data_IF_323445323452
#
_entry.id   IF_323445323452
#
_cell.length_a   1.000
_cell.length_b   1.000
_cell.length_c   1.000
_cell.angle_alpha   90.00
_cell.angle_beta   90.00
_cell.angle_gamma   90.00
#
_symmetry.space_group_name_H-M   'P 1'
#
loop_
_entity.id
_entity.type
_entity.pdbx_description
1 polymer ?
#
# COMPACT_ATOMS: atom_id res chain seq x y z
N UNK A 1 8.56 19.63 -8.14
CA UNK A 1 7.19 19.73 -7.36
C UNK A 1 6.36 20.99 -7.23
N UNK A 2 7.40 21.86 -6.09
CA UNK A 2 7.25 23.35 -5.88
C UNK A 2 7.25 24.16 -6.70
N UNK A 3 7.33 23.75 -7.82
CA UNK A 3 6.88 25.24 -9.00
C UNK A 3 5.10 25.44 -9.22
N UNK A 4 5.17 26.52 -9.30
CA UNK A 4 3.95 26.75 -9.31
C UNK A 4 2.86 26.49 -11.30
N UNK A 5 1.70 26.12 -10.92
CA UNK A 5 1.06 25.08 -11.79
C UNK A 5 1.33 23.40 -11.90
N UNK A 6 2.07 22.86 -10.74
CA UNK A 6 2.09 21.33 -11.22
C UNK A 6 1.16 20.61 -10.12
N UNK A 7 0.87 21.38 -9.56
CA UNK A 7 -0.42 20.80 -9.04
C UNK A 7 -2.13 21.50 -8.60
N UNK A 8 -2.27 21.50 -10.20
CA UNK A 8 -3.43 22.28 -10.49
C UNK A 8 -4.97 22.22 -9.99
N UNK A 9 -5.19 20.80 -9.18
CA UNK A 9 -6.32 20.06 -8.37
C UNK A 9 -5.95 20.38 -6.90
N UNK A 10 -4.85 21.40 -6.33
CA UNK A 10 -4.53 21.53 -4.73
C UNK A 10 -4.65 20.47 -4.33
N UNK A 11 -3.97 19.49 -5.09
CA UNK A 11 -3.82 17.96 -4.18
C UNK A 11 -3.23 17.62 -2.95
N UNK A 12 -3.30 17.04 -1.85
CA UNK A 12 -2.09 17.08 -0.83
C UNK A 12 -1.09 16.11 -1.03
N UNK A 13 0.12 16.85 -1.66
CA UNK A 13 0.97 15.88 -1.71
C UNK A 13 1.77 15.62 -0.71
N UNK A 14 2.13 14.53 -0.36
CA UNK A 14 3.00 13.91 1.15
C UNK A 14 4.19 13.07 -0.04
N UNK A 15 5.42 13.90 0.97
CA UNK A 15 6.26 13.49 0.52
C UNK A 15 6.80 12.24 1.20
N UNK A 16 7.43 11.25 0.25
CA UNK A 16 8.11 10.13 0.99
C UNK A 16 9.34 10.05 0.65
N UNK A 17 10.29 9.14 1.44
CA UNK A 17 11.74 8.30 0.84
C UNK A 17 11.53 7.28 -0.07
N UNK A 18 12.07 6.97 -0.65
CA UNK A 18 12.77 5.35 -1.05
C UNK A 18 12.94 4.77 0.09
N UNK A 19 13.32 3.59 0.10
CA UNK A 19 14.19 2.48 1.28
C UNK A 19 14.68 0.67 0.30
N UNK A 20 15.81 0.99 0.74
CA UNK A 20 16.06 -0.56 0.12
C UNK A 20 16.36 -1.16 1.01
N UNK A 21 16.45 -2.55 1.40
CA UNK A 21 16.79 -3.81 2.26
C UNK A 21 18.51 -3.48 2.15
N UNK A 22 18.36 -4.11 3.41
CA UNK A 22 20.35 -4.30 3.61
C UNK A 22 20.73 -5.51 4.03
N UNK A 23 21.18 -5.95 2.36
CA UNK A 23 21.74 -7.21 2.18
C UNK A 23 22.77 -7.89 3.29
N UNK A 24 23.06 -7.16 4.12
CA UNK A 24 23.78 -7.49 4.95
C UNK A 24 23.43 -8.29 6.46
N UNK A 25 22.35 -8.09 6.19
CA UNK A 25 20.99 -8.63 7.47
C UNK A 25 21.30 -9.71 7.15
N UNK A 26 21.12 -10.69 6.21
CA UNK A 26 21.08 -12.03 6.25
C UNK A 26 22.67 -12.82 6.12
N UNK A 27 23.56 -12.27 6.14
CA UNK A 27 25.10 -12.44 6.42
C UNK A 27 25.46 -12.40 7.57
N UNK A 28 24.72 -11.78 8.91
CA UNK A 28 24.90 -10.94 10.07
C UNK A 28 24.02 -12.38 10.94
N UNK A 29 23.11 -13.10 10.02
CA UNK A 29 22.04 -14.08 11.26
C UNK A 29 22.69 -15.59 10.47
N UNK A 30 23.35 -15.99 9.33
CA UNK A 30 23.96 -16.98 9.02
C UNK A 30 24.88 -17.23 9.86
N UNK A 31 25.71 -15.88 10.23
CA UNK A 31 27.19 -15.91 11.14
C UNK A 31 26.98 -16.50 12.55
N UNK A 32 25.42 -16.42 12.98
CA UNK A 32 25.16 -17.00 14.38
C UNK A 32 25.29 -18.15 14.39
N UNK A 33 24.73 -19.21 13.01
CA UNK A 33 24.62 -20.58 12.78
C UNK A 33 26.37 -20.59 12.53
N UNK A 34 26.59 -20.48 11.32
CA UNK A 34 27.86 -20.92 10.81
C UNK A 34 28.93 -19.77 10.81
N UNK A 35 29.93 -19.55 11.80
CA UNK A 35 30.57 -18.13 11.67
C UNK A 35 31.37 -18.39 10.79
N UNK A 36 31.86 -19.98 10.53
CA UNK A 36 33.36 -20.06 10.00
C UNK A 36 33.12 -19.86 8.12
N UNK A 37 31.35 -19.74 8.04
CA UNK A 37 31.56 -19.69 6.38
C UNK A 37 30.88 -18.37 6.43
N UNK A 38 30.12 -17.80 7.33
CA UNK A 38 29.52 -16.26 7.00
C UNK A 38 30.03 -15.04 7.86
N UNK A 39 31.29 -15.69 8.96
CA UNK A 39 31.89 -14.12 9.30
C UNK A 39 32.28 -13.20 8.30
N UNK A 40 32.04 -11.99 8.00
CA UNK A 40 32.94 -11.25 6.88
C UNK A 40 34.40 -10.60 7.79
N UNK A 41 35.44 -10.26 6.75
CA UNK A 41 36.64 -10.39 6.82
C UNK A 41 36.44 -8.42 7.30
N UNK A 42 37.85 -7.61 7.94
CA UNK A 42 37.41 -6.51 8.21
C UNK A 42 37.86 -5.90 6.62
N UNK A 43 37.22 -4.49 6.03
CA UNK A 43 37.77 -3.98 4.78
C UNK A 43 39.28 -3.64 4.88
N UNK A 44 39.63 -3.65 3.68
CA UNK A 44 40.99 -3.31 3.96
C UNK A 44 41.09 -1.72 3.05
N UNK A 45 41.60 -0.87 4.24
CA UNK A 45 41.62 0.88 2.89
C UNK A 45 42.58 1.08 2.32
N UNK A 46 44.00 0.13 2.78
CA UNK A 46 45.13 0.34 2.02
C UNK A 46 45.01 -0.36 0.45
N UNK A 47 44.89 -1.32 0.70
CA UNK A 47 44.41 -2.18 -1.08
C UNK A 47 43.58 -2.38 -1.31
N UNK A 48 42.81 -1.47 -1.81
CA UNK A 48 41.46 -1.62 -2.06
C UNK A 48 40.80 -3.16 -2.82
N UNK A 49 39.77 -3.16 -2.81
CA UNK A 49 39.42 -4.38 -3.46
C UNK A 49 37.81 -3.83 -3.90
N UNK A 50 37.30 -3.64 -5.47
CA UNK A 50 36.37 -3.55 -5.87
C UNK A 50 35.22 -4.65 -6.44
N UNK A 51 34.01 -4.77 -6.40
CA UNK A 51 32.93 -4.88 -6.50
C UNK A 51 31.97 -4.33 -7.59
N UNK A 52 31.38 -5.40 -8.47
CA UNK A 52 30.51 -4.97 -9.29
C UNK A 52 29.30 -6.08 -9.78
N UNK A 53 27.62 -5.79 -9.64
CA UNK A 53 26.97 -7.36 -9.47
C UNK A 53 25.70 -6.34 -10.53
N UNK A 54 25.63 -6.80 -11.45
CA UNK A 54 24.63 -5.86 -12.63
C UNK A 54 23.46 -7.33 -12.70
N UNK A 55 23.56 -8.55 -12.97
CA UNK A 55 22.49 -9.35 -13.02
C UNK A 55 22.43 -9.59 -14.47
N UNK A 56 21.32 -9.77 -14.77
CA UNK A 56 20.75 -9.71 -16.20
C UNK A 56 20.57 -8.15 -16.82
N UNK A 57 20.85 -6.96 -15.99
CA UNK A 57 20.75 -5.48 -16.43
C UNK A 57 21.55 -5.02 -17.18
N UNK A 58 21.29 -4.68 -18.67
CA UNK A 58 22.41 -3.92 -19.55
C UNK A 58 22.38 -2.51 -19.06
N UNK A 59 21.47 -2.19 -17.84
CA UNK A 59 21.65 -0.79 -17.65
C UNK A 59 22.21 -0.32 -16.93
N UNK A 60 23.45 -1.07 -15.91
CA UNK A 60 24.01 -1.29 -15.11
C UNK A 60 25.41 -0.76 -15.57
N UNK A 61 25.47 -0.69 -16.84
CA UNK A 61 26.79 -0.46 -18.17
C UNK A 61 27.97 -0.86 -17.39
N UNK A 62 28.08 -1.94 -17.42
CA UNK A 62 28.99 -3.11 -17.02
C UNK A 62 29.79 -3.38 -18.07
N UNK A 63 29.74 -3.15 -19.63
CA UNK A 63 30.41 -3.30 -20.90
C UNK A 63 31.77 -2.20 -20.63
N UNK A 64 31.09 -0.33 -20.32
CA UNK A 64 31.80 0.54 -19.95
C UNK A 64 32.86 -0.13 -18.87
N UNK A 65 32.66 -0.82 -17.37
CA UNK A 65 33.65 -1.17 -16.60
C UNK A 65 34.41 -2.26 -16.99
N UNK A 66 33.55 -2.92 -17.90
CA UNK A 66 34.88 -3.80 -18.12
C UNK A 66 36.46 -3.46 -19.10
N UNK A 67 35.45 -2.22 -19.96
CA UNK A 67 36.76 -1.46 -21.40
C UNK A 67 37.33 -0.54 -20.38
N UNK A 68 36.82 -0.05 -19.16
CA UNK A 68 38.25 0.59 -17.95
C UNK A 68 39.18 -0.25 -17.46
N UNK A 69 38.46 -1.59 -17.10
CA UNK A 69 39.74 -2.20 -16.81
C UNK A 69 40.78 -2.76 -17.27
N UNK A 70 40.15 -3.15 -18.69
CA UNK A 70 41.05 -3.90 -19.71
C UNK A 70 41.85 -2.46 -19.76
N UNK A 71 41.81 -1.37 -20.11
CA UNK A 71 42.63 -0.06 -20.29
C UNK A 71 43.74 -0.07 -19.44
N UNK A 72 42.82 -0.40 -17.96
CA UNK A 72 44.63 -0.64 -16.69
C UNK A 72 44.50 -1.44 -16.01
N UNK A 73 45.74 -2.37 -16.56
CA UNK A 73 46.17 -3.36 -15.84
C UNK A 73 46.33 -3.37 -14.80
N UNK A 74 47.05 -1.75 -14.13
CA UNK A 74 47.42 -1.45 -12.90
C UNK A 74 46.38 -1.49 -12.08
N UNK A 75 45.48 -1.32 -12.02
CA UNK A 75 44.18 -1.14 -10.79
C UNK A 75 44.15 -2.34 -10.45
N UNK A 76 43.45 -1.88 -9.08
CA UNK A 76 43.48 -3.18 -7.87
C UNK A 76 42.22 -4.49 -8.53
N UNK A 77 42.24 -5.69 -7.90
CA UNK A 77 41.27 -6.66 -8.20
C UNK A 77 39.88 -5.93 -8.28
N UNK A 78 39.20 -6.52 -9.07
CA UNK A 78 37.70 -6.40 -9.42
C UNK A 78 37.10 -7.25 -9.38
N UNK A 79 36.06 -7.64 -8.67
CA UNK A 79 35.08 -8.54 -8.85
C UNK A 79 33.44 -8.39 -9.43
N UNK A 80 33.61 -9.35 -10.60
CA UNK A 80 32.23 -8.74 -11.46
C UNK A 80 31.27 -9.53 -11.72
N UNK A 81 30.26 -9.33 -11.35
CA UNK A 81 29.43 -10.67 -11.16
C UNK A 81 27.92 -10.34 -12.28
N UNK A 82 27.92 -10.86 -13.75
CA UNK A 82 27.06 -10.53 -14.70
C UNK A 82 26.35 -11.93 -14.85
N UNK A 83 25.39 -11.96 -15.77
CA UNK A 83 24.32 -12.39 -16.46
C UNK A 83 23.80 -11.85 -17.44
N UNK A 84 24.56 -11.28 -18.54
CA UNK A 84 23.92 -10.51 -19.85
C UNK A 84 24.92 -10.57 -20.43
N UNK A 85 24.17 -11.06 -21.51
CA UNK A 85 25.34 -11.22 -23.01
C UNK A 85 26.00 -10.31 -23.00
N UNK A 86 26.00 -9.20 -23.50
CA UNK A 86 26.68 -7.99 -23.93
C UNK A 86 28.39 -8.08 -22.98
N UNK A 87 28.21 -8.33 -21.60
CA UNK A 87 29.26 -8.31 -20.61
C UNK A 87 30.09 -9.17 -20.71
N UNK A 88 29.70 -10.57 -21.57
CA UNK A 88 29.79 -11.73 -21.59
C UNK A 88 30.80 -11.92 -22.95
N UNK A 89 30.00 -11.40 -23.92
CA UNK A 89 30.49 -10.86 -25.12
C UNK A 89 31.89 -10.13 -25.16
N UNK A 90 32.17 -9.18 -24.15
CA UNK A 90 32.85 -8.28 -24.24
C UNK A 90 34.09 -8.96 -23.72
N UNK A 91 34.05 -8.80 -22.22
CA UNK A 91 34.97 -10.01 -21.59
C UNK A 91 35.20 -10.87 -22.62
N UNK A 92 34.77 -11.90 -23.16
CA UNK A 92 35.81 -12.83 -24.35
C UNK A 92 36.49 -11.91 -25.48
N UNK A 93 35.93 -10.89 -26.08
CA UNK A 93 36.25 -10.41 -27.28
C UNK A 93 37.53 -9.40 -26.97
N UNK A 94 37.67 -8.69 -25.10
CA UNK A 94 39.36 -8.20 -24.51
C UNK A 94 40.11 -9.71 -24.54
N UNK A 95 39.92 -10.73 -24.16
CA UNK A 95 40.76 -11.88 -24.34
C UNK A 95 41.04 -12.55 -25.55
N UNK A 96 40.59 -12.30 -26.58
CA UNK A 96 40.63 -12.51 -27.60
C UNK A 96 41.65 -11.58 -28.37
N UNK A 97 41.37 -10.31 -28.70
CA UNK A 97 41.82 -9.07 -28.85
C UNK A 97 43.32 -8.39 -28.34
N UNK A 98 43.88 -10.12 -27.35
CA UNK A 98 45.55 -10.12 -26.65
C UNK A 98 45.51 -9.47 -25.54
N UNK A 99 43.99 -8.75 -24.92
CA UNK A 99 44.23 -7.93 -23.29
C UNK A 99 44.06 -9.14 -22.76
N UNK A 100 44.04 -9.36 -22.02
CA UNK A 100 43.57 -10.33 -20.52
C UNK A 100 44.08 -9.69 -19.57
N UNK A 101 42.66 -9.77 -19.04
CA UNK A 101 42.54 -8.64 -17.63
C UNK A 101 42.85 -9.34 -16.46
N UNK A 102 43.74 -9.86 -15.87
CA UNK A 102 44.76 -10.44 -14.74
C UNK A 102 43.75 -9.90 -13.59
N UNK A 103 43.50 -8.65 -13.30
CA UNK A 103 43.20 -8.57 -11.99
C UNK A 103 41.19 -8.07 -12.41
N UNK A 104 40.34 -8.73 -13.15
CA UNK A 104 39.33 -9.00 -13.13
C UNK A 104 38.93 -10.42 -13.18
N UNK A 105 38.09 -10.36 -12.01
CA UNK A 105 37.40 -12.11 -11.38
C UNK A 105 36.21 -11.46 -12.39
N UNK A 106 35.60 -12.21 -12.97
CA UNK A 106 34.63 -12.25 -13.82
C UNK A 106 34.08 -13.21 -13.61
N UNK A 107 32.68 -13.25 -13.35
CA UNK A 107 31.73 -14.45 -13.00
C UNK A 107 30.15 -14.07 -13.83
N UNK A 108 29.97 -15.07 -14.63
CA UNK A 108 30.02 -15.09 -15.78
C UNK A 108 27.88 -16.30 -15.47
N UNK A 109 26.95 -15.71 -15.08
CA UNK A 109 25.51 -16.44 -14.99
C UNK A 109 25.95 -17.34 -13.76
N UNK A 110 26.65 -16.56 -12.38
CA UNK A 110 26.68 -17.25 -11.06
C UNK A 110 26.02 -16.89 -10.13
N UNK A 111 24.84 -17.64 -9.85
CA UNK A 111 23.82 -17.21 -8.73
C UNK A 111 24.35 -17.59 -7.27
N UNK A 112 24.67 -16.17 -6.71
CA UNK A 112 25.64 -15.88 -5.13
C UNK A 112 24.17 -16.26 -4.41
N UNK A 113 23.98 -16.99 -3.04
CA UNK A 113 22.86 -16.93 -2.00
C UNK A 113 23.33 -15.57 -1.43
N UNK A 114 21.92 -14.76 -1.04
CA UNK A 114 21.90 -13.71 -0.83
C UNK A 114 22.81 -13.71 0.89
N UNK A 115 22.76 -14.65 1.88
CA UNK A 115 23.99 -14.56 2.82
C UNK A 115 25.55 -14.21 2.21
N UNK A 116 25.82 -15.05 1.31
CA UNK A 116 26.95 -15.18 1.03
C UNK A 116 27.48 -13.61 -0.41
N UNK A 117 26.24 -13.25 -0.52
CA UNK A 117 26.17 -11.84 -1.55
C UNK A 117 26.53 -10.80 -0.49
N UNK A 118 25.54 -10.59 0.60
CA UNK A 118 26.10 -9.80 1.53
C UNK A 118 27.50 -9.74 2.25
N UNK A 119 27.80 -11.12 2.38
CA UNK A 119 29.21 -11.40 2.89
C UNK A 119 30.36 -10.45 1.97
N UNK A 120 29.90 -10.90 0.79
CA UNK A 120 30.82 -9.67 -0.56
C UNK A 120 30.95 -8.77 0.01
N UNK A 121 29.97 -8.24 -0.02
CA UNK A 121 29.64 -6.58 -0.28
C UNK A 121 30.38 -6.19 1.64
N UNK A 122 30.41 -6.88 2.57
CA UNK A 122 31.08 -6.49 3.33
C UNK A 122 32.35 -6.27 3.46
N UNK A 123 33.04 -7.29 2.32
CA UNK A 123 34.78 -7.32 2.47
C UNK A 123 34.96 -6.47 1.99
N UNK A 124 34.09 -6.31 0.31
CA UNK A 124 34.82 -5.19 -0.47
C UNK A 124 35.01 -4.34 0.09
N UNK A 125 36.01 -3.30 -0.46
CA UNK A 125 36.68 -1.78 -0.21
C UNK A 125 35.31 -0.76 -0.85
N UNK A 126 35.66 -0.78 -1.93
CA UNK A 126 34.58 0.24 -3.00
C UNK A 126 33.49 -0.92 -3.56
N UNK A 127 32.50 -0.27 -4.21
CA UNK A 127 31.55 -0.67 -5.18
C UNK A 127 31.18 0.26 -6.51
N UNK A 128 31.39 -0.18 -7.43
CA UNK A 128 31.25 0.73 -8.64
C UNK A 128 29.78 0.38 -9.51
N UNK A 129 29.19 1.42 -9.33
CA UNK A 129 27.79 1.49 -9.88
C UNK A 129 27.33 2.58 -10.77
N UNK A 130 28.21 2.23 -12.15
CA UNK A 130 28.08 3.45 -13.11
C UNK A 130 26.85 3.28 -14.47
N UNK A 131 25.70 2.97 -13.37
CA UNK A 131 24.37 2.95 -14.58
C UNK A 131 23.98 3.72 -15.18
N UNK A 132 23.53 3.21 -16.56
CA UNK A 132 22.88 4.55 -17.63
C UNK A 132 21.95 5.50 -16.79
N UNK A 133 20.83 4.48 -16.55
CA UNK A 133 19.68 4.54 -16.07
C UNK A 133 19.75 4.19 -14.61
N UNK A 134 18.62 5.16 -13.42
CA UNK A 134 18.57 4.74 -12.12
C UNK A 134 19.18 3.05 -11.92
N UNK A 135 19.48 3.01 -10.94
CA UNK A 135 20.35 1.67 -10.48
C UNK A 135 19.97 1.31 -9.15
N UNK A 136 19.27 0.14 -9.05
CA UNK A 136 19.54 0.13 -7.26
C UNK A 136 20.31 -0.66 -6.41
N UNK A 137 21.63 -0.47 -7.15
CA UNK A 137 23.22 -1.29 -6.67
C UNK A 137 23.74 -0.25 -5.79
N UNK A 138 24.10 1.01 -6.10
CA UNK A 138 24.53 2.36 -5.57
C UNK A 138 24.06 2.32 -3.90
N UNK A 139 22.52 1.98 -3.93
CA UNK A 139 21.66 1.94 -2.64
C UNK A 139 22.13 0.68 -1.38
N UNK A 140 21.99 -0.46 -2.21
CA UNK A 140 22.58 -1.68 -1.19
C UNK A 140 24.22 -1.18 -0.95
N UNK A 141 24.96 -0.38 -1.86
CA UNK A 141 26.60 -0.78 -1.54
C UNK A 141 25.99 0.26 -0.25
N UNK A 142 25.68 1.17 0.10
CA UNK A 142 25.81 1.52 1.35
C UNK A 142 25.34 1.62 2.64
N UNK A 143 24.49 0.41 2.51
CA UNK A 143 23.90 -0.27 3.48
C UNK A 143 25.15 -1.21 4.33
N UNK A 144 25.53 -1.75 3.24
CA UNK A 144 27.11 -2.65 3.65
C UNK A 144 27.92 -1.75 4.34
N UNK A 145 28.14 -0.42 4.29
CA UNK A 145 29.45 0.59 4.52
C UNK A 145 30.42 0.30 3.47
N UNK A 146 30.53 -0.17 2.48
CA UNK A 146 31.49 0.33 1.68
C UNK A 146 31.55 1.54 0.60
N UNK A 147 32.31 1.77 0.59
CA UNK A 147 33.10 3.10 -0.70
C UNK A 147 32.05 2.99 -1.64
N UNK A 148 31.19 3.85 -2.09
CA UNK A 148 30.30 3.56 -3.18
C UNK A 148 30.68 4.83 -4.64
N UNK A 149 30.98 4.17 -5.62
CA UNK A 149 31.21 5.14 -6.89
C UNK A 149 30.01 5.23 -8.06
N UNK A 150 29.90 6.19 -7.91
CA UNK A 150 27.93 6.21 -8.86
C UNK A 150 28.35 7.33 -9.79
N UNK A 151 26.97 6.99 -10.90
CA UNK A 151 27.12 8.05 -11.95
C UNK A 151 26.53 9.13 -11.52
N UNK A 152 27.70 10.54 -12.04
CA UNK A 152 26.69 12.32 -11.31
C UNK A 152 25.43 12.07 -12.10
N UNK A 153 23.90 11.58 -11.70
CA UNK A 153 23.25 11.79 -12.58
C UNK A 153 21.89 11.63 -11.91
N UNK A 154 21.14 12.21 -11.78
CA UNK A 154 19.62 11.97 -11.28
C UNK A 154 19.44 10.44 -11.22
N UNK A 155 18.36 9.61 -10.24
CA UNK A 155 18.47 9.87 -8.73
C UNK A 155 20.08 9.58 -8.11
N UNK A 156 20.43 9.31 -9.43
CA UNK A 156 21.94 8.60 -8.11
C UNK A 156 22.58 9.29 -7.13
N UNK A 157 23.07 10.66 -7.74
CA UNK A 157 23.89 11.42 -7.03
C UNK A 157 22.98 11.95 -6.06
N UNK A 158 21.21 11.97 -5.63
CA UNK A 158 20.69 12.07 -4.77
C UNK A 158 20.85 11.72 -3.42
N UNK A 159 21.84 10.37 -3.66
CA UNK A 159 22.11 9.56 -2.49
C UNK A 159 23.41 9.54 -2.05
N UNK A 160 24.21 10.17 -2.78
CA UNK A 160 26.13 10.37 -2.53
C UNK A 160 26.36 11.40 -3.60
N UNK A 161 27.41 11.88 -2.45
CA UNK A 161 28.25 13.15 -3.08
C UNK A 161 29.49 12.72 -2.36
N UNK A 162 30.16 13.94 -2.85
CA UNK A 162 31.56 13.55 -2.38
C UNK A 162 31.79 13.69 -0.84
N UNK A 163 30.97 13.89 0.05
CA UNK A 163 31.09 13.35 1.32
C UNK A 163 30.99 12.16 1.82
N UNK A 164 29.93 11.10 1.14
CA UNK A 164 29.84 9.99 0.98
C UNK A 164 29.99 8.82 0.06
N UNK A 165 30.83 9.24 -0.75
CA UNK A 165 31.23 8.15 -2.12
C UNK A 165 32.39 9.19 -2.91
N UNK A 166 32.38 8.39 -4.12
CA UNK A 166 32.97 8.84 -5.41
C UNK A 166 31.75 9.43 -6.45
N UNK A 167 31.39 10.02 -7.00
CA UNK A 167 30.83 10.29 -8.41
C UNK A 167 31.69 9.96 -9.40
N UNK A 168 30.75 9.86 -10.29
CA UNK A 168 31.52 9.68 -11.74
C UNK A 168 30.52 10.74 -12.27
N UNK A 169 31.63 11.54 -12.44
CA UNK A 169 31.48 13.20 -13.48
C UNK A 169 32.12 13.68 -14.56
N UNK A 170 31.08 14.37 -15.40
CA UNK A 170 31.33 14.76 -16.83
C UNK A 170 30.80 14.04 -17.41
N UNK A 171 29.76 13.19 -16.63
CA UNK A 171 28.50 12.30 -17.50
C UNK A 171 27.45 13.23 -18.53
N UNK A 172 27.20 12.97 -19.53
CA UNK A 172 26.30 13.77 -20.43
C UNK A 172 24.34 12.87 -20.40
N UNK A 173 23.68 13.69 -20.14
CA UNK A 173 22.22 13.30 -20.60
C UNK A 173 22.44 12.37 -22.31
N UNK A 174 21.78 11.09 -21.64
CA UNK A 174 21.64 10.02 -23.02
C UNK A 174 20.19 10.49 -23.27
N UNK A 175 19.82 11.08 -24.69
CA UNK A 175 18.55 11.42 -25.45
C UNK A 175 18.13 9.92 -25.75
N UNK A 176 16.91 9.90 -25.65
CA UNK A 176 16.30 8.13 -25.52
C UNK A 176 14.96 8.53 -26.41
N UNK A 177 14.80 9.81 -27.03
CA UNK A 177 13.95 10.13 -27.93
C UNK A 177 12.09 10.16 -27.00
N UNK A 178 12.44 10.18 -26.37
CA UNK A 178 11.29 10.07 -25.26
C UNK A 178 10.46 8.95 -24.76
N UNK A 179 11.55 8.05 -25.12
CA UNK A 179 10.94 6.70 -24.85
C UNK A 179 11.43 5.49 -23.94
N UNK A 180 11.82 7.11 -22.95
CA UNK A 180 11.76 6.33 -21.09
C UNK A 180 10.91 6.52 -20.65
N UNK A 181 10.49 5.19 -19.53
CA UNK A 181 9.49 5.06 -18.24
C UNK A 181 9.44 6.14 -17.60
N UNK A 182 10.66 6.42 -17.11
CA UNK A 182 11.40 7.37 -16.25
C UNK A 182 11.23 9.11 -16.18
N UNK A 183 10.78 8.84 -18.17
CA UNK A 183 10.72 10.52 -18.17
C UNK A 183 12.40 10.73 -19.00
N UNK A 184 12.45 11.87 -19.41
CA UNK A 184 13.42 12.41 -20.68
C UNK A 184 14.46 13.12 -19.57
N UNK A 185 15.89 12.82 -20.02
CA UNK A 185 16.69 13.20 -18.86
C UNK A 185 17.19 12.32 -18.02
N UNK A 186 16.59 11.10 -18.06
CA UNK A 186 17.07 10.35 -16.66
C UNK A 186 17.82 8.74 -17.33
N UNK A 187 18.72 8.93 -18.42
CA UNK A 187 19.56 8.27 -19.07
C UNK A 187 20.94 8.89 -19.00
N UNK A 188 22.27 8.31 -18.76
CA UNK A 188 23.47 8.87 -18.76
C UNK A 188 24.16 8.28 -19.54
N UNK A 189 25.19 8.97 -20.49
CA UNK A 189 26.25 8.53 -21.31
C UNK A 189 27.23 8.28 -20.56
N UNK A 190 27.87 7.26 -19.57
CA UNK A 190 28.68 7.02 -18.52
C UNK A 190 30.01 6.16 -19.67
N UNK A 191 31.27 7.32 -20.13
CA UNK A 191 31.92 6.09 -20.82
C UNK A 191 32.76 5.69 -19.94
N UNK A 192 33.91 4.59 -20.26
CA UNK A 192 34.54 4.10 -19.35
C UNK A 192 35.91 5.00 -18.86
N UNK A 193 36.42 6.44 -19.79
CA UNK A 193 37.33 6.67 -19.26
C UNK A 193 36.98 7.74 -18.05
N UNK A 194 35.88 8.20 -17.75
CA UNK A 194 34.79 8.51 -16.87
C UNK A 194 35.09 7.92 -15.63
N UNK A 195 34.82 6.53 -15.53
CA UNK A 195 35.01 5.08 -14.76
C UNK A 195 36.52 5.11 -13.86
N UNK A 196 37.13 5.28 -15.38
CA UNK A 196 38.82 4.59 -14.79
C UNK A 196 39.31 6.50 -14.09
N UNK A 197 38.66 7.60 -14.36
CA UNK A 197 39.51 8.67 -13.71
C UNK A 197 38.96 8.54 -12.30
N UNK A 198 37.77 8.52 -12.00
CA UNK A 198 36.72 8.49 -11.14
C UNK A 198 37.60 6.96 -9.77
N UNK A 199 38.02 6.16 -10.36
CA UNK A 199 38.36 5.29 -9.63
C UNK A 199 40.38 5.74 -9.45
N UNK A 200 41.13 6.45 -10.37
CA UNK A 200 42.43 7.01 -9.59
C UNK A 200 42.25 8.29 -8.65
N UNK A 201 40.83 8.76 -8.91
CA UNK A 201 40.23 9.74 -7.71
C UNK A 201 40.30 8.83 -6.43
N UNK A 202 39.87 7.70 -6.22
CA UNK A 202 39.71 7.63 -5.13
C UNK A 202 40.95 6.64 -4.83
N UNK A 203 41.60 6.02 -5.64
CA UNK A 203 42.89 5.36 -5.42
C UNK A 203 44.30 6.79 -4.68
N UNK A 204 43.76 7.75 -5.05
CA UNK A 204 44.54 9.03 -5.00
C UNK A 204 43.92 9.74 -3.08
N UNK A 205 42.92 9.36 -2.58
CA UNK A 205 42.61 9.41 -1.42
C UNK A 205 43.35 8.61 -0.64
N UNK A 206 43.26 9.09 1.01
CA UNK A 206 44.12 8.06 1.85
C UNK A 206 43.06 7.22 2.35
N UNK A 207 43.63 6.33 3.18
CA UNK A 207 43.21 5.08 4.01
C UNK A 207 41.89 5.84 4.94
N UNK A 208 42.38 6.93 5.35
CA UNK A 208 41.53 7.80 6.23
C UNK A 208 40.04 8.38 5.54
N UNK A 209 40.49 8.80 4.50
CA UNK A 209 39.29 9.65 3.69
C UNK A 209 38.44 8.68 2.90
N UNK A 210 38.92 7.40 2.76
CA UNK A 210 38.25 6.32 1.58
C UNK A 210 37.11 5.76 3.12
N UNK A 211 37.52 5.33 4.13
CA UNK A 211 36.85 4.79 5.25
C UNK A 211 35.50 6.10 5.48
N UNK A 212 35.70 7.14 5.88
CA UNK A 212 35.41 8.34 6.57
C UNK A 212 34.18 8.30 5.36
N UNK A 213 34.85 8.63 4.33
CA UNK A 213 33.41 8.83 3.19
C UNK A 213 32.68 7.44 2.92
N UNK A 214 33.07 6.41 3.54
CA UNK A 214 31.90 5.09 3.43
C UNK A 214 30.99 5.04 4.14
N UNK A 215 31.98 5.44 6.17
CA UNK A 215 31.15 5.63 6.43
C UNK A 215 29.92 6.41 6.57
N UNK A 216 30.19 7.85 6.33
CA UNK A 216 29.17 8.80 5.93
C UNK A 216 28.34 8.45 5.01
N UNK A 217 28.38 7.62 4.08
CA UNK A 217 27.23 6.67 2.78
C UNK A 217 26.37 6.27 3.85
N UNK A 218 26.90 5.22 4.83
CA UNK A 218 26.01 4.57 5.43
C UNK A 218 25.38 5.05 6.50
N UNK A 219 25.57 5.89 6.92
CA UNK A 219 25.07 7.16 8.08
C UNK A 219 23.67 7.83 7.76
N UNK A 220 23.89 8.44 6.28
CA UNK A 220 23.03 8.87 5.22
C UNK A 220 21.65 7.73 5.05
N UNK A 221 22.29 6.42 4.66
CA UNK A 221 21.30 5.36 4.22
C UNK A 221 20.72 5.09 5.71
N UNK A 222 20.91 4.81 6.90
CA UNK A 222 19.99 4.41 8.03
C UNK A 222 19.12 5.92 8.74
N UNK A 223 20.04 7.60 7.89
CA UNK A 223 18.86 8.38 8.41
C UNK A 223 17.66 8.84 7.37
N UNK A 224 17.92 8.14 5.95
CA UNK A 224 16.77 8.07 4.76
C UNK A 224 15.79 6.88 5.47
N UNK A 225 16.57 5.59 6.24
CA UNK A 225 15.51 4.77 6.56
C UNK A 225 14.82 5.34 7.63
N UNK A 226 15.35 6.31 8.64
CA UNK A 226 14.54 6.72 10.05
C UNK A 226 13.32 7.54 8.92
N UNK A 227 14.01 8.66 8.24
CA UNK A 227 13.00 9.23 7.66
C UNK A 227 11.90 8.84 6.67
N UNK A 228 12.14 7.52 5.98
CA UNK A 228 11.15 6.66 5.04
C UNK A 228 10.28 6.27 6.44
N UNK A 229 10.73 5.64 7.81
CA UNK A 229 9.73 4.84 8.43
C UNK A 229 8.66 6.10 9.25
N UNK A 230 9.58 7.02 9.40
CA UNK A 230 8.61 8.59 10.67
C UNK A 230 7.60 8.98 9.17
N UNK A 231 7.86 9.05 7.65
CA UNK A 231 7.00 9.78 6.80
C UNK A 231 5.61 8.38 6.22
N UNK A 232 5.73 7.25 6.65
CA UNK A 232 5.47 5.82 6.52
C UNK A 232 4.44 5.84 7.96
N UNK A 233 4.93 6.37 9.07
CA UNK A 233 3.90 6.53 9.83
C UNK A 233 3.13 7.62 9.98
N UNK A 234 3.36 9.07 9.76
CA UNK A 234 2.43 10.06 9.09
C UNK A 234 1.78 10.01 8.40
N UNK A 235 1.90 8.83 7.15
CA UNK A 235 0.75 8.50 6.47
C UNK A 235 -0.31 7.39 6.76
N UNK A 236 0.05 6.73 7.21
CA UNK A 236 -0.51 5.60 7.95
C UNK A 236 -1.54 6.49 9.17
N UNK A 237 -1.18 7.26 9.87
CA UNK A 237 -2.18 8.58 10.79
C UNK A 237 -2.97 9.08 9.67
N UNK A 238 -2.60 9.72 8.75
CA UNK A 238 -3.40 10.53 7.69
C UNK A 238 -4.68 9.52 7.59
N UNK A 239 -4.04 8.39 6.60
CA UNK A 239 -5.04 7.58 6.20
C UNK A 239 -5.92 7.37 7.30
N UNK A 240 -5.32 6.68 8.38
CA UNK A 240 -6.55 6.40 9.66
C UNK A 240 -7.55 7.25 10.20
N UNK A 241 -7.14 8.79 9.88
CA UNK A 241 -7.50 10.19 10.35
C UNK A 241 -9.26 10.24 9.38
N UNK A 242 -8.87 9.85 7.91
CA UNK A 242 -9.72 10.11 7.22
C UNK A 242 -10.58 8.46 7.20
N UNK A 243 -10.20 7.66 7.55
CA UNK A 243 -10.99 6.45 7.97
C UNK A 243 -11.79 5.94 9.22
N UNK A 244 -11.51 6.77 10.56
CA UNK A 244 -12.16 6.65 11.46
C UNK A 244 -13.71 6.83 11.08
N UNK A 245 -14.50 5.60 11.91
CA UNK A 245 -15.73 6.06 11.83
C UNK A 245 -16.06 6.97 12.74
N UNK A 246 -17.69 8.10 11.58
CA UNK A 246 -18.28 9.28 13.01
C UNK A 246 -18.78 8.63 13.45
N UNK A 247 -19.32 8.12 15.07
CA UNK A 247 -20.10 8.14 15.60
C UNK A 247 -21.34 9.49 15.63
N UNK A 248 -22.81 9.29 15.64
CA UNK A 248 -23.71 10.57 16.23
C UNK A 248 -25.15 10.59 16.98
N UNK A 249 -24.38 10.30 18.04
CA UNK A 249 -25.98 10.14 18.94
C UNK A 249 -26.87 11.20 18.64
N UNK A 250 -27.66 10.41 19.17
CA UNK A 250 -29.19 11.60 18.91
C UNK A 250 -29.58 11.74 16.84
N UNK A 251 -29.24 10.96 16.07
CA UNK A 251 -29.48 11.46 14.91
C UNK A 251 -30.90 11.60 14.77
N UNK A 252 -31.84 10.70 14.93
CA UNK A 252 -33.28 10.41 14.89
C UNK A 252 -33.86 11.14 16.26
N UNK A 253 -35.13 11.52 16.77
CA UNK A 253 -35.81 11.61 17.58
C UNK A 253 -36.12 10.36 17.95
N UNK A 254 -36.70 10.30 19.08
CA UNK A 254 -37.23 8.95 20.11
C UNK A 254 -38.43 8.42 19.10
N UNK A 255 -39.69 9.35 18.87
CA UNK A 255 -40.83 9.36 18.16
C UNK A 255 -40.53 8.90 16.86
N UNK A 256 -39.34 9.60 16.13
CA UNK A 256 -39.02 9.00 14.64
C UNK A 256 -38.54 7.70 14.86
N UNK A 257 -37.57 7.22 15.90
CA UNK A 257 -37.16 5.68 16.26
C UNK A 257 -38.49 5.01 16.42
N UNK A 258 -39.37 4.95 17.31
CA UNK A 258 -40.66 4.27 17.67
C UNK A 258 -41.37 3.98 16.59
N UNK A 259 -41.75 5.23 15.55
CA UNK A 259 -42.29 5.39 14.12
C UNK A 259 -41.80 4.04 13.06
N UNK A 260 -40.56 4.07 13.60
CA UNK A 260 -39.63 2.99 12.71
C UNK A 260 -39.78 1.55 12.91
N UNK A 261 -39.49 1.59 14.12
CA UNK A 261 -40.26 -0.05 14.77
C UNK A 261 -41.81 -0.04 14.69
N UNK A 262 -42.31 0.69 14.43
CA UNK A 262 -44.05 0.32 14.27
C UNK A 262 -44.31 0.06 12.21
N UNK A 263 -43.40 0.78 12.19
CA UNK A 263 -42.95 0.21 10.81
C UNK A 263 -42.52 -1.29 9.88
N UNK A 264 -41.41 -1.31 10.89
CA UNK A 264 -40.83 -2.82 10.99
C UNK A 264 -41.69 -3.80 11.10
N UNK A 265 -41.98 -4.06 12.86
CA UNK A 265 -43.68 -4.67 13.12
C UNK A 265 -44.68 -4.80 12.25
N UNK A 266 -45.46 -3.70 11.91
CA UNK A 266 -46.29 -3.92 10.80
C UNK A 266 -45.67 -5.21 9.61
N UNK A 267 -44.84 -4.57 8.61
CA UNK A 267 -44.42 -5.15 7.54
C UNK A 267 -43.35 -6.48 7.96
N UNK A 268 -43.25 -7.06 9.18
CA UNK A 268 -42.72 -8.24 9.47
C UNK A 268 -43.99 -8.76 10.15
N UNK A 269 -45.33 -8.38 10.31
CA UNK A 269 -46.42 -9.31 10.74
C UNK A 269 -46.30 -10.55 10.45
N UNK A 270 -46.57 -11.45 11.47
CA UNK A 270 -46.66 -12.95 10.91
C UNK A 270 -45.58 -13.40 10.69
N UNK A 271 -44.19 -13.25 10.78
CA UNK A 271 -43.28 -13.90 10.60
C UNK A 271 -42.36 -14.30 12.26
N UNK A 272 -41.70 -15.30 12.25
CA UNK A 272 -41.26 -15.35 13.56
C UNK A 272 -40.26 -14.33 14.10
N UNK A 273 -40.95 -14.69 15.62
CA UNK A 273 -40.40 -13.41 15.86
C UNK A 273 -39.19 -14.24 16.46
N UNK A 274 -38.61 -15.49 16.34
CA UNK A 274 -37.64 -16.50 17.10
C UNK A 274 -36.78 -17.16 16.07
N UNK A 275 -35.58 -17.11 15.71
CA UNK A 275 -34.95 -17.79 14.82
C UNK A 275 -33.87 -17.11 14.14
N UNK A 276 -33.37 -16.29 14.33
CA UNK A 276 -32.18 -15.48 13.29
C UNK A 276 -32.95 -13.75 13.07
N UNK A 277 -32.02 -13.35 11.96
CA UNK A 277 -32.42 -11.96 11.54
C UNK A 277 -33.64 -11.82 10.85
N UNK A 278 -34.44 -11.33 10.99
CA UNK A 278 -35.71 -11.03 9.94
C UNK A 278 -35.48 -9.64 9.05
N UNK A 279 -35.15 -9.88 8.10
CA UNK A 279 -34.78 -8.55 7.15
C UNK A 279 -35.71 -8.27 6.22
N UNK A 280 -36.38 -6.80 6.24
CA UNK A 280 -37.50 -6.15 5.50
C UNK A 280 -36.95 -5.30 4.64
N UNK A 281 -37.38 -5.16 3.55
CA UNK A 281 -37.18 -3.64 2.21
C UNK A 281 -38.74 -3.84 2.13
N UNK A 282 -38.98 -2.24 2.24
CA UNK A 282 -40.17 -1.80 2.06
C UNK A 282 -40.26 -0.94 0.49
N UNK A 283 -38.95 -0.83 0.20
CA UNK A 283 -38.86 -0.02 -0.85
C UNK A 283 -38.41 -0.69 -2.54
N UNK A 284 -37.90 -2.13 -2.79
CA UNK A 284 -37.22 -2.85 -3.74
C UNK A 284 -38.03 -1.74 -4.85
N UNK A 285 -37.53 -1.04 -6.08
CA UNK A 285 -37.88 -0.68 -7.22
C UNK A 285 -38.45 0.90 -6.98
N UNK A 286 -38.26 1.38 -6.02
CA UNK A 286 -39.06 2.90 -5.81
C UNK A 286 -37.52 4.65 -6.33
N UNK A 287 -36.38 3.72 -6.74
CA UNK A 287 -35.01 4.23 -7.39
C UNK A 287 -35.45 4.41 -8.72
N UNK A 288 -35.62 5.12 -9.71
CA UNK A 288 -34.87 5.74 -10.36
C UNK A 288 -34.61 7.24 -10.30
N UNK A 289 -33.40 7.75 -10.04
CA UNK A 289 -32.96 9.24 -10.48
C UNK A 289 -33.12 9.95 -11.53
N UNK A 290 -33.84 9.90 -12.20
CA UNK A 290 -33.72 10.42 -13.71
C UNK A 290 -35.41 10.73 -14.16
N UNK A 291 -36.10 10.40 -12.91
CA UNK A 291 -38.00 11.32 -12.96
C UNK A 291 -38.23 12.22 -12.15
N UNK A 292 -38.90 13.08 -12.66
CA UNK A 292 -38.92 14.64 -11.97
C UNK A 292 -40.88 13.82 -11.67
N UNK A 293 -41.03 13.88 -9.86
CA UNK A 293 -41.80 13.04 -9.42
C UNK A 293 -43.46 13.66 -9.86
N UNK A 294 -43.86 12.76 -11.21
CA UNK A 294 -45.34 13.00 -10.93
C UNK A 294 -46.06 12.42 -10.07
N UNK A 295 -46.94 12.93 -9.06
CA UNK A 295 -47.83 11.84 -8.44
C UNK A 295 -47.94 10.62 -8.32
N UNK A 296 -47.76 10.01 -6.94
CA UNK A 296 -48.04 8.55 -6.46
C UNK A 296 -48.83 7.76 -7.64
N UNK A 297 -48.38 6.93 -8.37
CA UNK A 297 -48.95 6.06 -9.05
C UNK A 297 -48.07 5.06 -8.61
N UNK A 298 -49.00 4.35 -7.29
CA UNK A 298 -48.34 2.77 -7.68
C UNK A 298 -48.55 1.78 -8.45
N UNK A 299 -46.93 1.91 -9.27
CA UNK A 299 -47.13 1.05 -10.17
C UNK A 299 -46.77 -0.36 -9.75
N UNK A 300 -47.07 -1.15 -10.64
CA UNK A 300 -46.76 -2.93 -10.31
C UNK A 300 -45.60 -3.28 -10.35
N UNK A 301 -44.75 -1.90 -10.08
CA UNK A 301 -43.01 -2.48 -10.07
C UNK A 301 -42.45 -2.17 -8.65
N UNK A 302 -43.39 -1.62 -7.75
CA UNK A 302 -43.03 -1.69 -6.18
C UNK A 302 -43.12 -2.83 -5.34
N UNK A 303 -41.64 -3.56 -5.25
CA UNK A 303 -41.74 -4.96 -4.69
C UNK A 303 -40.88 -4.53 -3.41
N UNK A 304 -41.51 -5.04 -2.20
CA UNK A 304 -41.49 -4.96 -0.91
C UNK A 304 -41.39 -6.56 -0.50
N UNK A 305 -39.93 -7.26 0.18
CA UNK A 305 -39.66 -8.23 0.18
C UNK A 305 -39.34 -8.27 2.26
N UNK A 306 -40.01 -9.47 2.77
CA UNK A 306 -39.62 -10.02 4.02
C UNK A 306 -39.16 -11.60 4.16
N UNK A 307 -37.81 -11.22 4.70
CA UNK A 307 -37.24 -12.69 5.11
C UNK A 307 -36.85 -12.94 6.01
N UNK A 308 -36.85 -14.27 6.31
CA UNK A 308 -36.17 -14.93 7.67
C UNK A 308 -36.44 -16.68 7.34
N UNK A 309 -35.76 -17.57 8.68
CA UNK A 309 -35.88 -18.83 8.24
C UNK A 309 -37.13 -19.50 7.47
N UNK A 310 -37.97 -18.94 7.17
CA UNK A 310 -39.08 -19.53 6.65
C UNK A 310 -39.08 -18.96 5.22
N UNK A 311 -37.86 -18.61 4.68
CA UNK A 311 -37.83 -18.34 3.29
C UNK A 311 -38.29 -16.69 3.11
N UNK A 312 -37.98 -16.29 1.85
CA UNK A 312 -38.54 -14.74 1.22
C UNK A 312 -40.07 -15.02 0.85
N UNK A 313 -40.20 -13.54 1.32
CA UNK A 313 -41.86 -13.46 0.46
C UNK A 313 -42.15 -12.40 0.18
N UNK A 314 -43.04 -11.70 -0.88
CA UNK A 314 -43.10 -10.67 -1.26
C UNK A 314 -44.02 -9.61 -0.49
N UNK A 315 -44.18 -8.50 0.09
CA UNK A 315 -45.28 -7.83 0.82
C UNK A 315 -46.37 -7.49 0.12
N UNK A 316 -46.20 -7.01 -1.14
CA UNK A 316 -47.74 -6.00 -1.56
C UNK A 316 -48.03 -7.00 -2.86
N UNK A 317 -47.66 -8.51 -3.05
CA UNK A 317 -48.29 -9.90 -3.32
C UNK A 317 -49.11 -10.83 -2.42
N UNK A 318 -48.91 -10.32 -0.88
CA UNK A 318 -50.01 -11.22 -0.26
C UNK A 318 -51.18 -11.03 0.04
N UNK A 319 -52.01 -12.03 -0.09
CA UNK A 319 -54.05 -11.84 0.49
C UNK A 319 -53.92 -11.49 1.61
N UNK A 320 -54.47 -10.39 2.58
CA UNK A 320 -54.50 -9.20 1.42
C UNK A 320 -53.25 -9.03 1.38
N UNK A 321 -52.77 -7.46 0.54
CA UNK A 321 -51.52 -7.71 0.52
C UNK A 321 -51.12 -6.72 1.82
N UNK A 322 -49.62 -6.26 1.99
CA UNK A 322 -49.47 -5.62 3.03
C UNK A 322 -49.39 -4.34 2.78
N UNK A 323 -50.35 -3.12 3.46
CA UNK A 323 -50.19 -1.49 3.42
C UNK A 323 -49.71 -0.48 3.95
N UNK A 324 -48.44 0.00 3.43
CA UNK A 324 -48.30 0.97 4.27
C UNK A 324 -48.87 2.44 4.05
N UNK A 325 -49.05 3.62 4.98
CA UNK A 325 -49.00 4.82 4.77
C UNK A 325 -48.59 5.45 4.21
N UNK A 326 -49.25 6.67 3.32
CA UNK A 326 -48.18 7.91 2.97
C UNK A 326 -47.00 8.32 3.74
N UNK A 327 -47.91 8.80 5.00
CA UNK A 327 -46.63 9.22 6.06
C UNK A 327 -45.64 8.04 6.20
N UNK A 328 -45.96 6.56 6.25
CA UNK A 328 -45.07 5.99 6.81
C UNK A 328 -43.89 5.65 5.86
N UNK A 329 -44.34 5.49 4.22
CA UNK A 329 -43.17 5.61 3.10
C UNK A 329 -42.05 7.22 3.43
N UNK A 330 -43.06 8.53 3.64
CA UNK A 330 -42.79 9.84 3.68
C UNK A 330 -41.32 9.79 5.30
N UNK A 331 -41.94 9.19 6.14
CA UNK A 331 -40.92 9.01 7.36
C UNK A 331 -39.94 8.02 6.83
N UNK A 332 -39.59 7.14 6.21
CA UNK A 332 -38.78 5.42 6.30
C UNK A 332 -37.86 6.65 4.90
N UNK A 333 -38.36 7.34 4.00
CA UNK A 333 -37.35 7.86 2.95
C UNK A 333 -36.44 9.26 3.74
N UNK A 334 -37.44 10.15 4.26
CA UNK A 334 -36.58 11.39 5.03
C UNK A 334 -35.50 10.76 6.17
N UNK A 335 -35.66 9.41 6.34
CA UNK A 335 -34.67 8.87 7.38
C UNK A 335 -33.30 8.79 6.77
N UNK A 336 -33.96 8.02 5.02
CA UNK A 336 -32.45 7.47 4.47
C UNK A 336 -31.64 8.70 3.76
N UNK A 337 -32.87 9.83 3.62
CA UNK A 337 -32.15 10.54 2.40
C UNK A 337 -31.16 11.62 3.80
N UNK A 338 -31.53 11.42 5.23
CA UNK A 338 -31.08 11.92 6.17
C UNK A 338 -29.60 10.82 6.45
N UNK A 339 -29.52 9.90 6.45
CA UNK A 339 -27.99 8.67 6.76
C UNK A 339 -26.86 9.18 5.76
N UNK A 340 -28.05 9.35 4.06
CA UNK A 340 -27.30 10.13 2.92
C UNK A 340 -26.33 11.16 3.01
N UNK A 341 -27.21 12.35 3.17
CA UNK A 341 -26.47 13.48 3.45
C UNK A 341 -25.43 13.28 4.58
N UNK A 342 -25.64 12.74 5.62
CA UNK A 342 -24.67 13.30 6.67
C UNK A 342 -23.63 12.01 6.45
N UNK A 343 -23.44 10.96 5.67
CA UNK A 343 -22.36 10.36 5.14
C UNK A 343 -21.43 11.37 4.14
N UNK A 344 -22.36 12.37 3.12
CA UNK A 344 -21.85 12.90 2.65
C UNK A 344 -21.36 13.91 3.00
N UNK A 345 -21.85 14.47 3.88
CA UNK A 345 -21.21 15.25 4.81
C UNK A 345 -19.80 15.12 5.76
N UNK A 346 -19.82 14.13 6.43
CA UNK A 346 -18.65 13.59 7.04
C UNK A 346 -17.75 13.10 5.91
N UNK A 347 -17.76 12.56 4.96
CA UNK A 347 -16.97 12.08 3.56
C UNK A 347 -16.44 13.06 3.05
N UNK A 348 -17.18 14.28 2.43
CA UNK A 348 -17.27 15.66 2.19
C UNK A 348 -17.57 15.26 0.48
N UNK A 349 -18.31 14.20 0.57
CA UNK A 349 -18.68 13.71 -1.35
C UNK A 349 -19.91 14.42 -1.73
N UNK A 350 -19.40 14.90 -3.04
CA UNK A 350 -20.31 15.76 -3.97
C UNK A 350 -21.76 14.98 -4.45
N UNK A 351 -21.30 13.82 -4.64
CA UNK A 351 -22.77 12.86 -4.98
C UNK A 351 -22.43 11.66 -4.18
N UNK A 352 -23.75 10.86 -3.64
CA UNK A 352 -23.69 10.08 -3.43
C UNK A 352 -24.78 8.89 -3.99
N UNK A 353 -24.61 7.42 -4.06
CA UNK A 353 -26.14 6.99 -5.04
C UNK A 353 -26.12 6.04 -3.86
N UNK A 354 -27.60 5.65 -3.85
CA UNK A 354 -28.32 4.68 -3.02
C UNK A 354 -28.14 3.79 -3.74
N UNK A 355 -27.50 1.94 -3.31
CA UNK A 355 -27.66 0.76 -3.84
C UNK A 355 -28.82 0.04 -3.03
N UNK A 356 -29.79 0.04 -3.90
CA UNK A 356 -30.79 -1.01 -3.69
C UNK A 356 -29.92 -2.56 -3.24
N UNK A 357 -30.70 -2.85 -2.07
CA UNK A 357 -32.13 -2.57 -1.06
C UNK A 357 -31.18 -1.99 -0.06
N UNK A 358 -32.45 -1.31 0.72
CA UNK A 358 -32.29 -1.01 2.01
C UNK A 358 -33.12 -1.52 2.98
N UNK A 359 -32.16 -1.92 4.33
CA UNK A 359 -33.11 -3.08 4.87
C UNK A 359 -33.51 -2.41 6.56
N UNK A 360 -34.27 -2.69 6.90
CA UNK A 360 -35.08 -2.77 8.45
C UNK A 360 -34.21 -4.08 9.40
N UNK A 361 -33.52 -4.26 10.24
CA UNK A 361 -33.50 -5.76 10.65
C UNK A 361 -33.80 -6.40 12.01
N UNK A 362 -34.64 -7.22 12.46
CA UNK A 362 -34.56 -7.49 13.50
C UNK A 362 -34.48 -8.45 13.78
N UNK A 363 -33.23 -8.40 14.68
CA UNK A 363 -33.16 -9.99 15.88
C UNK A 363 -33.60 -10.36 17.28
N UNK A 364 -34.39 -11.45 16.99
CA UNK A 364 -34.67 -11.83 18.61
C UNK A 364 -34.43 -13.28 18.93
N UNK A 365 -33.58 -13.34 20.07
CA UNK A 365 -33.06 -14.28 20.55
C UNK A 365 -33.59 -14.82 21.94
N UNK A 366 -33.02 -16.09 22.29
CA UNK A 366 -33.24 -16.26 23.41
C UNK A 366 -32.43 -17.70 23.84
N UNK A 367 -32.38 -17.88 24.92
CA UNK A 367 -30.90 -19.07 25.57
C UNK A 367 -30.85 -20.44 24.81
N UNK A 368 -32.29 -20.26 24.39
CA UNK A 368 -32.45 -21.62 23.60
C UNK A 368 -31.98 -21.86 22.12
N UNK A 369 -32.09 -20.64 21.31
CA UNK A 369 -32.32 -20.74 20.29
C UNK A 369 -30.58 -20.89 19.64
N UNK A 370 -30.38 -21.70 18.15
CA UNK A 370 -29.55 -22.10 17.65
C UNK A 370 -29.12 -21.53 16.19
N UNK A 371 -28.03 -21.46 15.43
CA UNK A 371 -28.15 -21.04 14.40
C UNK A 371 -28.27 -22.13 13.38
N UNK A 372 -29.17 -21.95 12.04
CA UNK A 372 -29.03 -23.30 11.37
C UNK A 372 -28.34 -23.11 9.88
N UNK A 373 -28.10 -22.11 9.56
CA UNK A 373 -27.56 -21.24 8.58
C UNK A 373 -26.63 -20.40 8.76
N UNK A 374 -25.55 -19.97 8.04
CA UNK A 374 -24.69 -18.98 8.29
C UNK A 374 -25.00 -17.50 8.38
N UNK A 375 -26.05 -17.33 7.37
CA UNK A 375 -26.98 -15.59 7.36
C UNK A 375 -27.43 -15.62 8.80
N UNK A 376 -28.11 -16.92 9.96
CA UNK A 376 -28.47 -16.55 11.11
C UNK A 376 -27.62 -15.82 12.32
N UNK A 377 -25.61 -16.13 11.35
CA UNK A 377 -25.02 -15.96 12.30
C UNK A 377 -24.23 -14.56 12.13
N UNK A 378 -24.49 -13.28 12.99
CA UNK A 378 -25.11 -11.94 13.10
C UNK A 378 -23.22 -11.22 13.58
N UNK A 379 -22.49 -11.89 14.17
CA UNK A 379 -21.41 -11.84 15.00
C UNK A 379 -20.06 -12.11 14.33
N UNK A 380 -19.87 -12.21 13.23
CA UNK A 380 -19.17 -12.44 12.20
C UNK A 380 -18.19 -11.70 12.03
N UNK A 381 -16.86 -11.04 12.12
CA UNK A 381 -16.46 -10.58 11.72
C UNK A 381 -16.16 -9.99 10.16
N UNK A 382 -16.39 -8.76 9.51
CA UNK A 382 -17.02 -8.61 8.22
C UNK A 382 -15.87 -7.39 7.17
N UNK A 383 -15.80 -7.35 6.07
CA UNK A 383 -15.51 -6.41 5.56
C UNK A 383 -16.32 -6.13 4.08
N UNK A 384 -17.18 -5.47 3.99
CA UNK A 384 -18.06 -5.28 3.19
C UNK A 384 -17.52 -5.08 1.57
N UNK A 385 -16.87 -4.70 1.17
CA UNK A 385 -15.85 -4.25 -0.32
C UNK A 385 -15.36 -5.75 -0.50
N UNK A 386 -14.72 -6.80 0.46
CA UNK A 386 -14.91 -8.04 0.26
C UNK A 386 -16.02 -8.70 -0.31
N UNK A 387 -16.73 -8.63 0.32
CA UNK A 387 -17.93 -9.53 0.45
C UNK A 387 -18.74 -8.99 -0.84
N UNK A 388 -19.24 -7.97 -1.14
CA UNK A 388 -19.90 -7.44 -2.01
C UNK A 388 -19.39 -6.05 -2.70
N UNK A 389 -18.91 -6.19 -3.69
CA UNK A 389 -17.87 -5.30 -4.50
C UNK A 389 -18.57 -3.92 -4.78
N UNK A 390 -20.27 -4.43 -4.93
CA UNK A 390 -20.82 -2.79 -5.81
C UNK A 390 -20.74 -1.41 -4.68
N UNK A 391 -20.42 -1.73 -3.07
CA UNK A 391 -20.38 -0.99 -1.67
C UNK A 391 -18.98 -0.27 -1.67
N UNK A 392 -19.51 1.39 -1.52
CA UNK A 392 -18.33 2.11 -1.18
C UNK A 392 -18.06 2.60 0.30
N UNK A 393 -19.81 2.80 0.79
CA UNK A 393 -20.43 3.60 2.15
C UNK A 393 -21.25 2.70 2.48
N UNK A 394 -21.52 2.82 3.66
CA UNK A 394 -22.91 2.63 4.33
C UNK A 394 -23.05 3.40 6.57
N UNK A 395 -24.20 2.95 6.56
CA UNK A 395 -24.56 3.80 7.38
C UNK A 395 -25.59 3.02 8.55
N UNK A 396 -25.03 2.40 9.76
CA UNK A 396 -25.92 1.83 10.91
C UNK A 396 -26.74 3.14 11.73
N UNK A 397 -28.17 2.53 11.48
CA UNK A 397 -28.97 3.75 12.39
C UNK A 397 -29.97 2.39 13.51
N UNK A 398 -29.06 2.79 14.68
CA UNK A 398 -29.88 1.79 15.87
C UNK A 398 -30.82 2.38 16.79
N UNK A 399 -32.37 1.47 16.67
CA UNK A 399 -33.17 1.39 17.13
C UNK A 399 -33.99 1.18 18.51
N UNK A 400 -33.25 -0.06 19.21
CA UNK A 400 -32.98 -0.74 20.19
C UNK A 400 -31.41 -0.28 21.50
N UNK A 401 -31.91 0.04 22.39
CA UNK A 401 -30.96 0.19 23.31
C UNK A 401 -30.28 -0.61 24.37
N UNK A 402 -29.21 -0.81 24.21
CA UNK A 402 -28.29 -1.16 24.82
C UNK A 402 -28.07 -1.63 26.88
N UNK A 403 -28.46 -2.59 27.12
CA UNK A 403 -28.38 -3.03 28.44
C UNK A 403 -30.17 -2.84 29.22
N UNK A 404 -30.88 -2.44 28.29
CA UNK A 404 -32.80 -2.32 28.03
C UNK A 404 -33.10 -3.38 27.65
N UNK A 405 -32.99 -3.64 25.99
CA UNK A 405 -33.64 -4.53 25.17
C UNK A 405 -32.95 -5.38 24.93
N UNK A 406 -31.59 -5.77 25.20
CA UNK A 406 -30.77 -6.61 24.87
C UNK A 406 -29.38 -6.52 25.85
N UNK A 407 -28.92 -7.78 25.66
CA UNK A 407 -27.27 -7.96 26.60
C UNK A 407 -26.61 -8.67 25.83
N UNK A 408 -26.11 -8.05 24.92
CA UNK A 408 -24.56 -8.78 23.83
C UNK A 408 -24.52 -7.40 22.84
N UNK A 409 -24.25 -8.50 21.87
CA UNK A 409 -24.04 -7.44 20.37
C UNK A 409 -23.44 -6.19 20.59
N UNK A 410 -22.68 -5.89 20.88
CA UNK A 410 -21.47 -4.77 21.20
C UNK A 410 -20.71 -4.81 19.70
N UNK A 411 -20.60 -3.40 19.24
CA UNK A 411 -20.53 -3.37 17.75
C UNK A 411 -18.36 -3.30 18.23
N UNK A 412 -17.87 -4.05 17.81
CA UNK A 412 -16.16 -4.06 18.12
C UNK A 412 -15.75 -4.02 16.70
N UNK A 413 -15.24 -2.37 16.46
CA UNK A 413 -14.40 -1.86 15.43
C UNK A 413 -12.80 -2.73 15.49
N UNK A 414 -12.61 -4.08 14.82
CA UNK A 414 -11.47 -4.89 15.07
C UNK A 414 -9.99 -4.03 14.17
N UNK A 415 -9.40 -3.33 15.20
CA UNK A 415 -7.76 -3.10 14.56
C UNK A 415 -6.79 -3.60 15.02
N UNK A 416 -5.59 -3.80 14.50
CA UNK A 416 -4.67 -4.68 14.53
C UNK A 416 -3.90 -4.34 16.17
N UNK A 417 -3.96 -2.76 16.26
CA UNK A 417 -3.40 -2.45 17.03
C UNK A 417 -4.09 -2.35 18.70
N UNK A 418 -5.39 -1.82 18.46
CA UNK A 418 -7.07 -2.21 19.55
C UNK A 418 -8.15 -1.87 18.98
N UNK A 419 -8.83 -2.66 19.64
CA UNK A 419 -10.34 -2.94 19.25
C UNK A 419 -10.85 -2.01 20.11
N UNK A 420 -11.79 -1.62 19.50
CA UNK A 420 -13.00 0.09 19.87
C UNK A 420 -14.26 -0.76 19.87
N UNK A 421 -15.18 -0.65 21.15
CA UNK A 421 -16.14 -1.36 21.03
C UNK A 421 -17.38 0.08 21.64
N UNK A 422 -18.25 -0.07 20.86
CA UNK A 422 -19.07 0.66 20.39
C UNK A 422 -20.40 0.28 21.64
N UNK A 423 -21.25 0.80 22.70
CA UNK A 423 -22.29 0.52 23.02
C UNK A 423 -23.41 1.04 21.93
N UNK A 424 -24.39 0.24 21.42
CA UNK A 424 -25.36 0.38 20.95
C UNK A 424 -26.61 1.53 21.63
N UNK A 425 -27.19 2.39 21.47
CA UNK A 425 -28.19 3.15 22.05
C UNK A 425 -29.11 4.11 20.76
N UNK A 426 -30.24 3.58 21.22
CA UNK A 426 -31.23 4.00 20.40
C UNK A 426 -30.87 5.39 19.87
N UNK A 427 -31.37 5.60 18.52
CA UNK A 427 -31.21 6.92 17.95
C UNK A 427 -29.79 7.05 17.66
N UNK A 428 -28.82 6.47 18.23
CA UNK A 428 -27.57 6.50 17.57
C UNK A 428 -27.47 5.97 16.29
N UNK A 429 -27.03 6.96 15.29
CA UNK A 429 -26.18 6.65 14.13
C UNK A 429 -24.81 6.72 13.68
N UNK A 430 -24.91 5.06 13.43
CA UNK A 430 -22.46 4.85 13.17
C UNK A 430 -23.21 5.82 11.54
N UNK A 431 -21.70 6.74 11.64
CA UNK A 431 -21.49 7.38 9.79
C UNK A 431 -20.25 6.26 10.65
N UNK A 432 -20.02 4.85 9.28
CA UNK A 432 -18.92 4.48 9.20
C UNK A 432 -18.33 4.61 8.07
N UNK A 433 -17.37 5.33 7.79
CA UNK A 433 -16.48 5.08 6.23
C UNK A 433 -15.92 3.78 6.80
N UNK A 434 -16.48 3.11 5.70
CA UNK A 434 -16.04 1.80 5.64
C UNK A 434 -16.82 1.01 4.58
N UNK A 435 -17.03 0.61 3.90
CA UNK A 435 -17.49 0.16 2.87
C UNK A 435 -18.36 -0.70 3.29
N UNK A 436 -19.43 -0.95 3.66
CA UNK A 436 -20.33 -1.74 4.40
C UNK A 436 -21.89 -1.65 4.92
N UNK A 437 -23.09 -2.15 4.80
CA UNK A 437 -24.34 -1.88 5.02
C UNK A 437 -25.22 -0.93 5.86
N UNK A 438 -25.95 -0.27 5.47
CA UNK A 438 -27.41 0.04 5.80
C UNK A 438 -28.63 -0.71 6.50
N UNK A 439 -28.07 -1.13 7.72
CA UNK A 439 -29.07 -2.02 8.91
C UNK A 439 -29.61 -0.86 9.73
N UNK A 440 -30.98 -0.62 9.60
CA UNK A 440 -31.49 -0.19 10.66
C UNK A 440 -31.38 -1.32 11.62
N UNK A 441 -31.07 -1.06 13.03
CA UNK A 441 -31.24 -2.27 13.99
C UNK A 441 -32.37 -2.03 14.88
#
# INVERSE_FOLDING_TARGET
YDRDDNNRRNTSVYYTSHTTSDPTVLTKEAAKVDPVTYSAAPRNWENLTFFHANGHSTLKNTIELLDCWSSRPDFPPISIYSSDGGSNDTYWRHLRDGRPMLNVQYHSGVFVTPPMYGKMMLETSAIVCPSISEGYGSRLARAAGALVLTTDGAPMNEFIDEASGALITGVGARWTGDKTMMGPGTEFNVEHELICDTVDRVLALTPAERSTRAANGQTRYHEQQAYFKAAMAKFRRLLRRELTPALRDNFVSPAVVDALRDIADHGMQGRSTLGGPTIMDINTGMYSVDHPIRRWEFTSSCIGYVKDGNGLINLYRQDPPVQFTTEQYTLYRDVIESIRLAIMDEFRLSTLYFTAPTFLTRLIGNASWVPQEMHDEYWHAHVDKNNTRHYDYSGLLYLADYGVEFTGGLFAFLDKDKNTTVEPARGISGIIKLCGYLSII
#
